data_IF_773713351445
#
_entry.id   IF_773713351445
#
_cell.length_a   1.000
_cell.length_b   1.000
_cell.length_c   1.000
_cell.angle_alpha   90.00
_cell.angle_beta   90.00
_cell.angle_gamma   90.00
#
_symmetry.space_group_name_H-M   'P 1'
#
loop_
_entity.id
_entity.type
_entity.pdbx_description
1 polymer ?
#
# COMPACT_ATOMS: atom_id res chain seq x y z
N UNK A 1 13.34 31.64 5.69
CA UNK A 1 13.32 30.63 4.67
C UNK A 1 14.48 29.33 4.29
N UNK A 2 15.30 29.85 4.16
CA UNK A 2 16.50 28.63 4.18
C UNK A 2 17.25 28.13 5.23
N UNK A 3 16.73 28.54 6.51
CA UNK A 3 17.18 28.11 8.27
C UNK A 3 16.65 27.43 8.65
N UNK A 4 14.84 27.68 8.27
CA UNK A 4 13.48 26.63 8.92
C UNK A 4 14.22 25.33 8.41
N UNK A 5 14.63 25.26 6.92
CA UNK A 5 14.58 23.99 6.14
C UNK A 5 15.83 23.35 6.93
N UNK A 6 16.72 23.93 7.42
CA UNK A 6 17.93 23.04 8.48
C UNK A 6 17.34 21.93 9.61
N UNK A 7 16.03 22.65 10.21
CA UNK A 7 15.78 22.19 11.15
C UNK A 7 15.22 20.81 10.67
N UNK A 8 15.16 19.64 11.11
CA UNK A 8 14.27 18.53 10.71
C UNK A 8 12.76 18.34 11.07
N UNK A 9 12.64 19.02 12.09
CA UNK A 9 11.31 19.36 12.68
C UNK A 9 10.71 20.13 11.91
N UNK A 10 10.85 21.18 11.15
CA UNK A 10 10.09 22.58 10.68
C UNK A 10 9.68 21.43 9.26
N UNK A 11 10.57 20.46 8.93
CA UNK A 11 10.41 19.52 7.73
C UNK A 11 9.07 18.81 7.63
N UNK A 12 9.13 18.29 9.18
CA UNK A 12 8.17 17.17 9.22
C UNK A 12 7.15 17.84 9.40
N UNK A 13 7.22 18.89 10.27
CA UNK A 13 5.58 20.22 10.54
C UNK A 13 4.97 20.00 9.30
N UNK A 14 5.80 20.52 8.33
CA UNK A 14 5.03 21.21 6.99
C UNK A 14 4.47 20.35 6.53
N UNK A 15 5.31 18.82 6.30
CA UNK A 15 4.64 17.70 5.48
C UNK A 15 3.47 17.17 6.35
N UNK A 16 3.70 17.04 7.29
CA UNK A 16 2.48 17.13 8.72
C UNK A 16 1.12 17.44 8.07
N UNK A 17 1.16 19.28 8.25
CA UNK A 17 0.40 20.23 7.90
C UNK A 17 0.00 19.96 6.54
N UNK A 18 0.62 20.08 4.98
CA UNK A 18 0.43 19.70 4.55
C UNK A 18 -0.81 18.47 3.53
N UNK A 19 -0.04 16.84 4.46
CA UNK A 19 -0.77 16.09 4.38
C UNK A 19 -2.43 16.06 5.33
N UNK A 20 -2.53 16.65 6.14
CA UNK A 20 -3.33 16.48 6.86
C UNK A 20 -4.56 17.98 6.85
N UNK A 21 -4.19 18.65 6.31
CA UNK A 21 -5.02 19.69 5.73
C UNK A 21 -5.48 19.03 4.60
N UNK A 22 -5.71 18.13 3.93
CA UNK A 22 -5.60 17.74 2.76
C UNK A 22 -6.89 16.39 3.26
N UNK A 23 -6.33 15.33 4.16
CA UNK A 23 -7.39 14.49 4.83
C UNK A 23 -8.67 14.93 5.52
N UNK A 24 -8.11 16.17 6.38
CA UNK A 24 -9.47 16.72 7.34
C UNK A 24 -10.62 17.83 5.96
N UNK A 25 -10.08 18.06 4.92
CA UNK A 25 -11.22 18.77 4.03
C UNK A 25 -11.75 17.41 3.35
N UNK A 26 -11.02 16.13 3.07
CA UNK A 26 -11.63 15.01 2.43
C UNK A 26 -12.86 14.40 3.08
N UNK A 27 -12.61 14.51 4.74
CA UNK A 27 -13.07 14.07 5.89
C UNK A 27 -14.61 14.58 6.47
N UNK A 28 -14.37 16.27 5.88
CA UNK A 28 -15.61 16.78 6.19
C UNK A 28 -16.36 17.36 5.00
N UNK A 29 -16.01 16.55 3.72
CA UNK A 29 -16.52 16.56 2.52
C UNK A 29 -17.34 15.41 2.81
N UNK A 30 -16.80 14.34 3.06
CA UNK A 30 -17.38 12.85 2.78
C UNK A 30 -18.63 12.98 3.54
N UNK A 31 -18.58 13.45 4.60
CA UNK A 31 -19.98 13.70 5.90
C UNK A 31 -20.82 14.03 5.00
N UNK A 32 -20.28 14.95 4.15
CA UNK A 32 -21.93 15.63 3.41
C UNK A 32 -22.03 15.27 2.19
N UNK A 33 -21.64 14.13 1.17
CA UNK A 33 -22.23 13.70 0.32
C UNK A 33 -23.14 11.99 0.58
N UNK A 34 -24.00 12.19 -0.26
CA UNK A 34 -24.10 10.28 -0.36
C UNK A 34 -23.71 9.82 -0.65
N UNK A 35 -22.92 8.42 0.18
CA UNK A 35 -21.91 7.44 -0.38
C UNK A 35 -22.37 6.48 -0.97
N UNK A 36 -23.89 6.31 -1.31
CA UNK A 36 -24.63 5.37 -2.32
C UNK A 36 -24.59 6.23 -3.49
N UNK A 37 -24.58 7.36 -3.61
CA UNK A 37 -24.47 8.29 -4.94
C UNK A 37 -23.66 8.19 -5.78
N UNK A 38 -24.24 8.01 -7.23
CA UNK A 38 -23.44 7.55 -8.55
C UNK A 38 -21.64 8.16 -8.58
N UNK A 39 -21.55 9.80 -8.37
CA UNK A 39 -20.34 9.89 -8.45
C UNK A 39 -19.49 9.42 -7.19
N UNK A 40 -19.88 9.23 -6.35
CA UNK A 40 -18.78 8.51 -4.74
C UNK A 40 -18.56 7.39 -5.66
N UNK A 41 -19.41 6.59 -6.01
CA UNK A 41 -19.45 4.92 -6.30
C UNK A 41 -18.18 4.64 -7.23
N UNK A 42 -18.69 6.07 -8.62
CA UNK A 42 -17.34 6.14 -9.77
C UNK A 42 -16.20 6.22 -9.24
N UNK A 43 -15.58 7.36 -8.14
CA UNK A 43 -14.55 7.76 -7.50
C UNK A 43 -13.98 6.32 -6.92
N UNK A 44 -15.07 5.60 -6.09
CA UNK A 44 -14.99 4.40 -5.39
C UNK A 44 -14.10 3.44 -6.27
N UNK A 45 -14.89 2.78 -7.50
CA UNK A 45 -15.00 2.04 -8.07
C UNK A 45 -13.21 2.57 -8.91
N UNK A 46 -12.92 3.53 -9.32
CA UNK A 46 -11.79 4.30 -9.86
C UNK A 46 -10.55 3.90 -8.97
N UNK A 47 -10.31 4.18 -7.44
CA UNK A 47 -9.40 4.28 -6.63
C UNK A 47 -9.55 2.47 -6.68
N UNK A 48 -10.14 1.62 -6.72
CA UNK A 48 -10.06 0.42 -6.37
C UNK A 48 -9.24 -0.04 -7.81
N UNK A 49 -9.46 0.25 -8.93
CA UNK A 49 -9.39 -0.07 -10.05
C UNK A 49 -7.11 0.18 -9.81
N UNK A 50 -7.23 1.68 -9.40
CA UNK A 50 -5.85 2.04 -9.35
C UNK A 50 -5.09 1.39 -8.27
N UNK A 51 -5.67 0.80 -7.11
CA UNK A 51 -5.25 -0.03 -6.15
C UNK A 51 -4.72 -1.44 -6.71
N UNK A 52 -5.38 -2.01 -7.80
CA UNK A 52 -5.25 -3.38 -8.24
C UNK A 52 -4.26 -3.14 -9.20
N UNK A 53 -4.26 -2.23 -10.25
CA UNK A 53 -3.29 -1.91 -11.07
C UNK A 53 -1.63 -1.46 -10.61
N UNK A 54 -1.74 -0.99 -9.24
CA UNK A 54 -0.69 -0.64 -8.44
C UNK A 54 -0.04 -1.90 -7.94
N UNK A 55 -0.76 -2.73 -7.41
CA UNK A 55 -0.55 -4.02 -6.75
C UNK A 55 0.15 -5.27 -8.28
N UNK A 56 -0.95 -5.16 -9.27
CA UNK A 56 -0.33 -5.57 -10.67
C UNK A 56 1.01 -4.90 -11.06
N UNK A 57 1.19 -3.92 -11.21
CA UNK A 57 2.40 -3.30 -11.66
C UNK A 57 3.62 -3.52 -10.34
N UNK A 58 3.51 -3.46 -9.11
CA UNK A 58 4.53 -4.10 -7.87
C UNK A 58 4.89 -5.83 -8.39
N UNK A 59 3.99 -6.62 -8.56
CA UNK A 59 4.33 -7.62 -8.55
C UNK A 59 4.90 -8.38 -10.20
N UNK A 60 3.80 -7.79 -11.38
CA UNK A 60 4.67 -7.78 -12.66
C UNK A 60 6.03 -7.48 -13.09
N UNK A 61 6.12 -5.93 -12.75
CA UNK A 61 7.11 -5.16 -13.32
C UNK A 61 7.87 -4.34 -11.91
N UNK A 62 7.90 -5.28 -10.97
CA UNK A 62 9.10 -4.86 -9.70
C UNK A 62 10.22 -3.73 -10.22
N UNK A 63 10.35 -2.64 -9.30
CA UNK A 63 11.34 -1.33 -9.47
C UNK A 63 12.44 -1.76 -8.37
N UNK A 64 13.61 -1.90 -7.79
CA UNK A 64 14.52 -1.78 -7.03
C UNK A 64 15.08 -3.24 -7.05
N UNK A 65 15.55 -3.75 -5.75
CA UNK A 65 16.39 -5.00 -5.06
C UNK A 65 15.41 -6.03 -5.32
N UNK A 66 14.46 -5.70 -5.27
CA UNK A 66 12.86 -7.12 -5.66
C UNK A 66 13.21 -7.52 -6.75
N UNK A 67 13.75 -7.19 -7.94
CA UNK A 67 13.91 -7.55 -9.17
C UNK A 67 14.94 -8.65 -9.46
N UNK A 68 15.20 -8.95 -8.31
CA UNK A 68 16.23 -9.96 -8.38
C UNK A 68 15.40 -11.51 -8.17
N UNK A 69 14.50 -11.33 -7.78
CA UNK A 69 13.80 -12.05 -7.30
C UNK A 69 12.55 -12.70 -8.05
N UNK A 70 12.51 -14.07 -9.00
CA UNK A 70 11.58 -15.03 -9.82
C UNK A 70 10.26 -14.42 -9.29
N UNK A 71 9.57 -14.51 -10.63
CA UNK A 71 8.00 -13.90 -10.78
C UNK A 71 7.25 -15.49 -9.88
N UNK A 72 8.10 -16.16 -9.87
CA UNK A 72 7.10 -17.76 -9.67
C UNK A 72 6.78 -17.63 -7.99
N UNK A 73 8.05 -16.69 -7.77
CA UNK A 73 8.14 -16.44 -5.94
C UNK A 73 7.11 -15.51 -5.27
N UNK A 74 7.22 -14.54 -6.25
CA UNK A 74 5.85 -13.66 -6.19
C UNK A 74 4.40 -13.94 -5.84
N UNK A 75 4.48 -14.90 -6.84
CA UNK A 75 3.31 -15.57 -7.29
C UNK A 75 2.61 -16.21 -5.97
N UNK A 76 3.55 -17.07 -5.32
CA UNK A 76 3.38 -17.90 -4.41
C UNK A 76 3.13 -16.88 -3.23
N UNK A 77 3.96 -16.05 -2.96
CA UNK A 77 3.32 -14.79 -2.02
C UNK A 77 2.50 -14.20 -1.76
N UNK A 78 1.84 -14.06 -2.97
CA UNK A 78 0.60 -13.65 -3.25
C UNK A 78 -0.49 -14.64 -2.78
N UNK A 79 -0.26 -15.63 -3.28
CA UNK A 79 -1.56 -16.86 -2.78
C UNK A 79 -1.46 -16.85 -1.27
N UNK A 80 -0.16 -17.62 -1.02
CA UNK A 80 0.05 -17.32 0.43
C UNK A 80 -0.73 -16.53 1.32
N UNK A 81 -0.54 -14.99 0.69
CA UNK A 81 -1.02 -13.74 1.43
C UNK A 81 -2.65 -14.15 1.75
N UNK A 82 -3.07 -14.55 0.24
CA UNK A 82 -4.71 -14.49 -0.05
C UNK A 82 -5.17 -16.04 0.97
N UNK A 83 -4.58 -16.80 1.01
CA UNK A 83 -5.08 -17.81 1.87
C UNK A 83 -4.81 -17.65 3.17
N UNK A 84 -3.95 -17.20 3.47
CA UNK A 84 -4.01 -16.81 5.33
C UNK A 84 -4.53 -15.67 5.81
N UNK A 85 -4.99 -14.66 4.72
CA UNK A 85 -6.09 -13.84 4.92
C UNK A 85 -7.47 -14.35 4.97
N UNK A 86 -7.90 -15.08 3.87
CA UNK A 86 -8.93 -15.95 4.18
C UNK A 86 -9.61 -16.75 5.49
N UNK A 87 -8.08 -17.71 5.77
CA UNK A 87 -8.20 -18.56 6.89
C UNK A 87 -8.07 -17.60 8.43
N UNK A 88 -7.83 -16.41 8.39
CA UNK A 88 -8.08 -15.29 9.48
C UNK A 88 -8.98 -14.33 9.54
N UNK A 89 -10.22 -14.77 8.79
CA UNK A 89 -11.36 -14.09 8.98
C UNK A 89 -11.23 -12.53 8.68
N UNK A 90 -10.67 -12.53 7.56
CA UNK A 90 -10.70 -10.76 7.14
C UNK A 90 -9.69 -10.29 7.46
N UNK A 91 -8.52 -10.54 8.48
CA UNK A 91 -7.57 -9.72 8.98
C UNK A 91 -6.67 -9.01 7.90
N UNK A 92 -6.40 -7.95 7.76
CA UNK A 92 -5.74 -7.28 6.86
C UNK A 92 -4.11 -7.63 7.18
N UNK A 93 -4.14 -7.30 8.40
CA UNK A 93 -2.65 -7.25 9.56
C UNK A 93 -2.18 -8.58 8.99
N UNK A 94 -2.43 -9.55 9.30
CA UNK A 94 -1.93 -11.26 9.25
C UNK A 94 -1.57 -11.35 8.09
N UNK A 95 -2.85 -11.31 6.87
CA UNK A 95 -2.37 -11.31 5.63
C UNK A 95 -0.85 -10.85 5.09
N UNK A 96 -1.16 -9.49 5.79
CA UNK A 96 0.46 -8.07 5.04
C UNK A 96 1.67 -9.08 5.83
N UNK A 97 1.60 -9.20 6.73
CA UNK A 97 2.82 -10.34 7.64
C UNK A 97 3.13 -12.06 7.00
N UNK A 98 1.94 -12.30 6.63
CA UNK A 98 2.04 -13.90 6.05
C UNK A 98 3.15 -13.45 5.00
N UNK A 99 2.30 -12.73 3.92
CA UNK A 99 3.58 -12.65 2.60
C UNK A 99 4.17 -11.95 2.55
N UNK A 100 4.64 -10.91 3.82
CA UNK A 100 5.86 -10.04 3.59
C UNK A 100 6.91 -11.24 4.05
N UNK A 101 6.29 -12.17 5.43
CA UNK A 101 7.19 -12.92 5.83
C UNK A 101 7.66 -14.13 5.08
N UNK A 102 6.46 -14.73 4.13
CA UNK A 102 6.92 -15.66 3.26
C UNK A 102 7.90 -15.14 2.37
N UNK A 103 8.05 -13.53 1.54
CA UNK A 103 8.59 -13.28 0.84
C UNK A 103 10.20 -13.31 1.46
N UNK A 104 10.37 -12.53 2.74
CA UNK A 104 11.43 -12.87 3.98
C UNK A 104 12.03 -13.91 3.66
N UNK A 105 11.27 -15.29 3.97
CA UNK A 105 11.59 -16.60 3.88
C UNK A 105 12.14 -16.99 2.58
N UNK A 106 11.56 -17.10 1.51
CA UNK A 106 11.85 -17.11 -0.09
C UNK A 106 13.48 -16.71 -0.55
N UNK A 107 13.41 -15.39 -0.20
CA UNK A 107 14.83 -15.00 0.01
C UNK A 107 16.01 -15.33 0.93
N UNK A 108 15.92 -15.61 2.23
CA UNK A 108 16.95 -16.08 2.87
C UNK A 108 17.19 -17.38 2.83
N UNK A 109 16.07 -18.25 2.50
CA UNK A 109 16.17 -19.70 1.77
C UNK A 109 16.53 -19.67 -0.06
N UNK A 110 16.78 -18.58 -0.56
CA UNK A 110 17.22 -18.72 -1.59
C UNK A 110 18.72 -18.69 -1.66
N UNK A 111 19.86 -19.63 -1.57
CA UNK A 111 21.21 -19.06 -1.47
C UNK A 111 21.65 -18.76 -2.89
N UNK A 112 21.92 -17.18 -2.66
CA UNK A 112 22.28 -16.53 -4.11
C UNK A 112 22.28 -15.32 -3.86
N UNK A 113 22.15 -13.94 -2.31
CA UNK A 113 22.78 -12.72 -2.28
C UNK A 113 24.19 -12.55 -1.66
#
# INVERSE_FOLDING_TARGET
MNELLHSPLAVVLVAAAATFIWRALGAVLVGRIDPEGAVVRWFTLTSYALLAALVVRLVGLPTGSLGTVSLSIRLTAVVVTLAVWWATGRSVLLGVLAGTGCLVAAVAWAPGF
#
